data_IF_060213125302
#
_entry.id   IF_060213125302
#
_cell.length_a   1.000
_cell.length_b   1.000
_cell.length_c   1.000
_cell.angle_alpha   90.00
_cell.angle_beta   90.00
_cell.angle_gamma   90.00
#
_symmetry.space_group_name_H-M   'P 1'
#
loop_
_entity.id
_entity.type
_entity.pdbx_description
1 polymer ?
#
# COMPACT_ATOMS: atom_id res chain seq x y z
N UNK A 1 -18.26 -88.36 8.42
CA UNK A 1 -18.68 -88.60 9.48
C UNK A 1 -17.75 -88.46 10.62
N UNK A 2 -18.08 -87.76 11.75
CA UNK A 2 -17.58 -87.68 13.31
C UNK A 2 -17.14 -86.46 13.37
N UNK A 3 -17.72 -85.32 14.36
CA UNK A 3 -17.62 -84.69 15.17
C UNK A 3 -16.77 -84.83 16.39
N UNK A 4 -15.75 -84.10 17.04
CA UNK A 4 -15.25 -84.14 18.59
C UNK A 4 -15.51 -82.73 19.17
N UNK A 5 -15.93 -82.85 20.01
CA UNK A 5 -17.08 -82.56 21.34
C UNK A 5 -15.91 -80.87 21.43
N UNK A 6 -16.66 -80.25 22.29
CA UNK A 6 -16.80 -78.81 23.63
C UNK A 6 -15.83 -79.79 24.54
N UNK A 7 -15.08 -78.00 24.95
CA UNK A 7 -14.84 -78.37 26.55
C UNK A 7 -14.87 -76.84 26.58
N UNK A 8 -15.50 -76.78 27.95
CA UNK A 8 -15.91 -75.87 28.06
C UNK A 8 -14.79 -75.26 29.82
N UNK A 9 -14.23 -74.34 29.55
CA UNK A 9 -13.75 -73.12 30.77
C UNK A 9 -14.71 -71.67 30.89
N UNK A 10 -15.11 -72.00 32.09
CA UNK A 10 -15.64 -70.41 32.74
C UNK A 10 -14.50 -70.05 33.73
N UNK A 11 -14.19 -68.79 32.92
CA UNK A 11 -13.52 -67.54 34.27
C UNK A 11 -14.70 -66.57 34.62
N UNK A 12 -14.96 -66.53 35.81
CA UNK A 12 -15.86 -65.75 36.40
C UNK A 12 -15.58 -64.17 36.77
N UNK A 13 -15.79 -62.97 36.40
CA UNK A 13 -16.19 -61.93 37.05
C UNK A 13 -14.82 -60.87 37.40
N UNK A 14 -14.90 -60.00 36.95
CA UNK A 14 -14.46 -58.39 37.92
C UNK A 14 -15.54 -57.45 37.07
N UNK A 15 -16.11 -56.15 37.33
CA UNK A 15 -16.93 -55.69 36.98
C UNK A 15 -15.94 -54.33 36.19
N UNK A 16 -16.26 -54.15 34.96
CA UNK A 16 -15.74 -53.29 34.37
C UNK A 16 -16.67 -52.12 34.50
N UNK A 17 -16.48 -51.09 35.68
CA UNK A 17 -17.85 -49.79 35.86
C UNK A 17 -17.08 -48.98 34.31
N UNK A 18 -18.08 -48.99 33.58
CA UNK A 18 -18.23 -48.01 32.07
C UNK A 18 -18.67 -46.62 33.19
N UNK A 19 -17.30 -45.91 33.05
CA UNK A 19 -18.10 -44.02 32.96
C UNK A 19 -18.84 -44.12 31.28
N UNK A 20 -20.70 -43.29 31.67
CA UNK A 20 -20.91 -43.25 30.43
C UNK A 20 -20.63 -41.45 30.19
N UNK A 21 -19.55 -41.63 29.77
CA UNK A 21 -19.39 -39.72 29.49
C UNK A 21 -19.84 -39.38 27.86
N UNK A 22 -21.13 -38.69 28.69
CA UNK A 22 -22.26 -38.01 27.78
C UNK A 22 -21.44 -37.46 26.20
N UNK A 23 -22.30 -38.04 25.18
CA UNK A 23 -22.15 -37.40 24.14
C UNK A 23 -22.64 -36.23 23.32
N UNK A 24 -22.33 -35.05 24.17
CA UNK A 24 -22.99 -33.58 23.79
C UNK A 24 -21.95 -32.81 23.87
N UNK A 25 -20.53 -32.94 24.09
CA UNK A 25 -19.48 -31.89 24.19
C UNK A 25 -18.42 -32.35 23.12
N UNK A 26 -18.50 -33.05 22.05
CA UNK A 26 -18.07 -33.22 20.57
C UNK A 26 -18.71 -32.41 19.97
N UNK A 27 -19.81 -31.87 19.70
CA UNK A 27 -20.31 -30.86 18.64
C UNK A 27 -20.89 -29.30 18.71
N UNK A 28 -20.14 -29.32 19.98
CA UNK A 28 -19.51 -27.59 20.19
C UNK A 28 -18.59 -27.10 19.33
N UNK A 29 -17.37 -27.95 20.03
CA UNK A 29 -15.77 -27.61 19.42
C UNK A 29 -15.84 -27.52 17.83
N UNK A 30 -16.45 -28.22 16.91
CA UNK A 30 -16.48 -28.27 15.21
C UNK A 30 -17.16 -27.06 14.67
N UNK A 31 -18.20 -26.11 15.59
CA UNK A 31 -18.77 -25.47 15.34
C UNK A 31 -18.76 -24.17 15.14
N UNK A 32 -17.37 -23.53 16.06
CA UNK A 32 -16.41 -22.54 16.33
C UNK A 32 -16.03 -22.30 15.29
N UNK A 33 -14.95 -23.48 14.74
CA UNK A 33 -13.55 -23.50 13.56
C UNK A 33 -14.08 -23.52 12.21
N UNK A 34 -15.35 -23.96 12.01
CA UNK A 34 -16.35 -23.17 10.94
C UNK A 34 -16.43 -22.10 10.50
N UNK A 35 -16.55 -20.94 11.76
CA UNK A 35 -17.19 -19.41 11.33
C UNK A 35 -15.63 -18.62 11.54
N UNK A 36 -14.72 -19.37 11.87
CA UNK A 36 -13.46 -18.61 12.43
C UNK A 36 -12.56 -19.03 10.81
N UNK A 37 -12.49 -19.97 9.98
CA UNK A 37 -11.87 -20.32 9.32
C UNK A 37 -12.18 -19.69 7.80
N UNK A 38 -13.59 -19.49 7.86
CA UNK A 38 -13.94 -18.58 6.48
C UNK A 38 -13.77 -17.18 6.48
N UNK A 39 -13.72 -16.58 7.50
CA UNK A 39 -13.39 -15.46 7.43
C UNK A 39 -12.50 -14.97 8.21
N UNK A 40 -11.20 -15.52 8.50
CA UNK A 40 -10.14 -15.38 8.92
C UNK A 40 -9.07 -15.30 7.46
N UNK A 41 -9.20 -16.91 7.00
CA UNK A 41 -8.15 -16.90 6.12
C UNK A 41 -7.94 -16.07 4.84
N UNK A 42 -9.17 -15.26 4.33
CA UNK A 42 -8.66 -14.53 3.30
C UNK A 42 -8.27 -12.90 4.09
N UNK A 43 -8.59 -12.34 5.09
CA UNK A 43 -8.19 -11.30 6.28
C UNK A 43 -6.20 -11.62 6.23
N UNK A 44 -6.18 -12.88 6.14
CA UNK A 44 -4.84 -13.10 6.68
C UNK A 44 -4.21 -13.23 5.52
N UNK A 45 -4.55 -13.36 4.78
CA UNK A 45 -3.64 -13.38 3.34
C UNK A 45 -3.84 -12.41 2.64
N UNK A 46 -4.53 -11.52 2.75
CA UNK A 46 -4.74 -9.85 2.69
C UNK A 46 -3.76 -9.03 3.43
N UNK A 47 -3.57 -9.15 4.36
CA UNK A 47 -2.40 -8.67 5.75
C UNK A 47 -1.16 -9.43 4.81
N UNK A 48 -0.77 -10.75 5.04
CA UNK A 48 0.08 -11.30 4.42
C UNK A 48 0.83 -10.87 3.40
N UNK A 49 -0.23 -10.55 1.95
CA UNK A 49 0.19 -10.30 1.05
C UNK A 49 0.51 -8.54 0.61
N UNK A 50 0.16 -7.33 1.85
CA UNK A 50 0.31 -6.42 2.03
C UNK A 50 1.23 -5.97 2.49
N UNK A 51 1.95 -6.65 3.69
CA UNK A 51 2.95 -6.53 4.60
C UNK A 51 4.16 -7.83 4.67
N UNK A 52 4.10 -8.67 4.14
CA UNK A 52 5.10 -9.80 3.71
C UNK A 52 6.35 -9.71 2.69
N UNK A 53 6.94 -8.40 2.81
CA UNK A 53 8.51 -8.04 2.77
C UNK A 53 9.27 -6.99 2.90
N UNK A 54 8.99 -6.72 4.36
CA UNK A 54 9.79 -5.69 4.76
C UNK A 54 10.06 -5.75 6.40
N UNK A 55 10.63 -7.17 7.08
CA UNK A 55 10.53 -7.20 8.69
C UNK A 55 12.29 -6.63 8.97
N UNK A 56 12.97 -5.28 8.77
CA UNK A 56 13.98 -4.81 9.14
C UNK A 56 14.00 -4.47 10.62
N UNK A 57 13.89 -5.11 11.69
CA UNK A 57 14.49 -5.06 13.03
C UNK A 57 13.98 -3.65 13.84
N UNK A 58 13.60 -3.83 14.59
CA UNK A 58 13.49 -3.02 16.03
C UNK A 58 14.67 -3.11 16.91
N UNK A 59 16.11 -2.83 16.03
CA UNK A 59 17.05 -2.20 16.93
C UNK A 59 17.41 -0.67 15.70
N UNK A 60 17.23 0.28 16.64
CA UNK A 60 17.85 1.30 16.68
C UNK A 60 17.31 1.95 18.24
N UNK A 61 18.25 1.48 18.97
CA UNK A 61 18.03 3.12 20.81
C UNK A 61 18.67 4.13 20.03
N UNK A 62 17.60 5.08 20.38
CA UNK A 62 18.33 6.49 20.37
C UNK A 62 19.47 6.70 19.74
N UNK A 63 18.69 7.63 18.63
CA UNK A 63 19.71 8.74 18.01
C UNK A 63 18.43 9.81 17.51
N UNK A 64 17.54 10.41 18.56
CA UNK A 64 16.56 11.11 18.22
C UNK A 64 16.83 12.39 18.66
N UNK A 65 18.37 12.70 17.69
CA UNK A 65 18.57 14.63 17.99
C UNK A 65 19.43 14.46 16.88
N UNK A 66 19.62 14.98 16.04
CA UNK A 66 19.69 15.70 14.46
C UNK A 66 19.06 14.74 13.83
N UNK A 67 17.85 15.34 13.29
CA UNK A 67 17.31 15.12 11.97
C UNK A 67 16.19 16.06 11.58
N UNK A 68 16.31 17.41 11.84
CA UNK A 68 15.36 18.37 11.78
C UNK A 68 16.35 19.13 10.67
N UNK A 69 17.11 18.96 10.33
CA UNK A 69 18.09 19.77 9.06
C UNK A 69 18.72 19.42 7.97
N UNK A 70 18.59 18.18 7.32
CA UNK A 70 19.16 17.42 6.44
C UNK A 70 17.82 17.59 5.12
N UNK A 71 16.69 17.37 5.18
CA UNK A 71 15.94 17.58 4.27
C UNK A 71 16.21 18.26 2.92
N UNK A 72 16.64 19.62 3.48
CA UNK A 72 17.17 20.86 2.69
C UNK A 72 18.43 20.52 1.88
N UNK A 73 18.99 19.42 2.37
CA UNK A 73 20.58 19.07 1.33
C UNK A 73 20.26 18.40 -0.08
N UNK A 74 19.32 17.62 -0.14
CA UNK A 74 19.32 17.08 -1.73
C UNK A 74 18.85 17.91 -2.67
N UNK A 75 19.31 18.31 -3.76
CA UNK A 75 19.06 19.11 -4.82
C UNK A 75 17.77 18.42 -5.62
N UNK A 76 16.98 19.20 -5.77
CA UNK A 76 15.52 18.74 -6.06
C UNK A 76 15.71 17.95 -7.74
N UNK A 77 16.83 18.73 -8.51
CA UNK A 77 17.12 17.60 -9.82
C UNK A 77 17.73 15.95 -9.37
N UNK A 78 18.30 15.75 -8.06
CA UNK A 78 18.19 14.56 -7.67
C UNK A 78 16.78 13.71 -7.65
N UNK A 79 16.39 14.33 -6.96
CA UNK A 79 14.58 14.19 -6.28
C UNK A 79 13.60 13.86 -7.65
N UNK A 80 14.03 14.54 -9.13
CA UNK A 80 13.43 14.32 -10.17
C UNK A 80 13.99 13.41 -11.17
N UNK A 81 15.10 13.38 -10.76
CA UNK A 81 15.72 11.94 -11.49
C UNK A 81 15.35 10.52 -11.13
N UNK A 82 15.25 10.41 -9.88
CA UNK A 82 14.65 9.32 -8.72
C UNK A 82 13.09 9.05 -9.15
N UNK A 83 12.38 10.31 -8.87
CA UNK A 83 10.90 9.63 -9.52
C UNK A 83 10.87 9.62 -10.92
N UNK A 84 11.92 9.77 -11.63
CA UNK A 84 11.53 9.37 -12.96
C UNK A 84 12.29 8.06 -12.86
N UNK A 85 13.10 7.33 -12.52
CA UNK A 85 13.67 6.19 -12.24
C UNK A 85 12.46 5.25 -11.81
N UNK A 86 11.78 5.81 -10.43
CA UNK A 86 10.61 4.75 -10.18
C UNK A 86 9.70 5.05 -11.35
N UNK A 87 9.56 6.19 -11.61
CA UNK A 87 8.14 5.57 -12.96
C UNK A 87 8.44 4.99 -14.17
N UNK A 88 10.03 4.75 -14.45
CA UNK A 88 10.15 3.89 -15.24
C UNK A 88 10.00 2.21 -15.05
N UNK A 89 10.64 1.98 -13.68
CA UNK A 89 10.37 1.03 -12.83
C UNK A 89 8.71 0.21 -12.76
N UNK A 90 7.77 1.13 -13.13
CA UNK A 90 6.63 0.88 -13.10
C UNK A 90 6.61 -0.04 -14.44
N UNK A 91 7.08 0.25 -15.93
CA UNK A 91 6.97 -0.51 -16.88
C UNK A 91 7.05 -2.16 -16.78
N UNK A 92 8.01 -2.81 -16.31
CA UNK A 92 8.37 -4.32 -16.05
C UNK A 92 7.30 -4.76 -16.00
N UNK A 93 6.51 -3.83 -14.26
CA UNK A 93 5.31 -4.52 -13.91
C UNK A 93 4.67 -4.72 -14.64
N UNK A 94 3.92 -3.35 -14.91
CA UNK A 94 3.12 -3.22 -16.63
C UNK A 94 3.12 -4.50 -17.35
N UNK A 95 4.57 -4.92 -17.77
CA UNK A 95 4.37 -5.93 -18.55
C UNK A 95 4.33 -7.22 -17.90
N UNK A 96 4.72 -7.63 -16.72
CA UNK A 96 4.43 -8.91 -15.84
C UNK A 96 2.79 -8.83 -15.81
N UNK A 97 1.72 -7.86 -15.78
CA UNK A 97 0.83 -8.04 -15.23
C UNK A 97 0.11 -8.38 -16.72
N UNK A 98 0.55 -7.50 -17.76
CA UNK A 98 0.15 -8.20 -19.13
C UNK A 98 -0.18 -9.71 -19.41
N UNK A 99 1.60 -10.14 -19.05
CA UNK A 99 1.65 -11.69 -19.34
C UNK A 99 0.74 -12.48 -18.37
N UNK A 100 0.08 -12.25 -17.33
CA UNK A 100 -0.58 -12.93 -16.37
C UNK A 100 -2.13 -12.45 -17.05
N UNK A 101 -2.53 -11.77 -17.45
CA UNK A 101 -3.61 -11.08 -18.31
C UNK A 101 -3.70 -12.22 -19.36
N UNK A 102 -2.99 -11.83 -20.67
CA UNK A 102 -2.79 -13.09 -22.11
C UNK A 102 -3.04 -14.38 -21.22
N UNK A 103 -2.15 -14.85 -20.29
CA UNK A 103 -2.70 -16.25 -20.11
C UNK A 103 -3.46 -16.37 -19.20
N UNK A 104 -4.58 -15.50 -18.69
CA UNK A 104 -5.67 -15.88 -17.85
C UNK A 104 -6.82 -15.77 -19.44
N UNK A 105 -6.36 -15.02 -20.19
CA UNK A 105 -7.24 -14.87 -21.46
C UNK A 105 -7.27 -16.11 -22.41
N UNK A 106 -5.80 -16.92 -22.27
CA UNK A 106 -6.00 -18.67 -22.90
C UNK A 106 -6.91 -19.31 -21.82
N UNK A 107 -6.34 -19.21 -20.52
CA UNK A 107 -7.51 -20.30 -19.74
C UNK A 107 -8.56 -19.76 -19.84
N UNK A 108 -8.99 -19.11 -19.92
CA UNK A 108 -10.79 -18.52 -20.29
C UNK A 108 -11.03 -19.22 -21.53
N UNK A 109 -10.59 -19.23 -22.89
CA UNK A 109 -10.82 -19.89 -24.16
C UNK A 109 -10.51 -21.07 -23.90
N UNK A 110 -9.40 -22.05 -23.40
CA UNK A 110 -9.68 -23.33 -23.35
C UNK A 110 -11.08 -23.89 -22.16
N UNK A 111 -11.49 -23.00 -21.23
CA UNK A 111 -12.69 -23.46 -20.44
C UNK A 111 -13.76 -23.51 -21.11
N UNK A 112 -14.16 -21.65 -22.40
CA UNK A 112 -14.95 -22.34 -22.79
C UNK A 112 -15.31 -23.27 -24.00
N UNK A 113 -14.14 -23.68 -24.36
CA UNK A 113 -13.45 -25.08 -25.23
C UNK A 113 -14.30 -26.34 -24.48
N UNK A 114 -13.95 -26.70 -23.31
CA UNK A 114 -14.13 -27.69 -22.57
C UNK A 114 -15.62 -27.55 -22.19
N UNK A 115 -16.27 -26.76 -22.09
CA UNK A 115 -17.96 -26.22 -21.90
C UNK A 115 -18.51 -26.64 -22.93
N UNK A 116 -18.32 -26.27 -24.48
CA UNK A 116 -19.34 -26.30 -25.49
C UNK A 116 -18.66 -27.94 -25.51
N UNK A 117 -17.61 -28.53 -25.73
CA UNK A 117 -17.37 -29.96 -25.59
C UNK A 117 -18.12 -30.60 -25.05
N UNK A 118 -18.33 -30.38 -23.49
CA UNK A 118 -19.21 -30.96 -22.55
C UNK A 118 -20.92 -30.75 -22.96
N UNK A 119 -21.30 -29.26 -23.23
CA UNK A 119 -22.60 -29.36 -24.06
C UNK A 119 -23.04 -30.22 -25.06
N UNK A 120 -22.06 -30.59 -25.88
CA UNK A 120 -22.22 -31.29 -26.94
C UNK A 120 -22.55 -32.84 -26.63
N UNK A 121 -21.67 -33.44 -25.47
CA UNK A 121 -21.41 -34.86 -24.77
C UNK A 121 -22.93 -34.98 -24.25
N UNK A 122 -23.11 -34.15 -23.43
CA UNK A 122 -24.33 -34.12 -22.52
C UNK A 122 -25.92 -34.21 -23.57
N UNK A 123 -25.51 -33.63 -24.63
CA UNK A 123 -26.99 -33.52 -25.99
C UNK A 123 -26.88 -35.23 -26.61
N UNK A 124 -26.00 -35.24 -26.85
CA UNK A 124 -25.72 -36.25 -27.20
C UNK A 124 -26.21 -37.54 -26.30
N UNK A 125 -25.57 -37.47 -25.03
CA UNK A 125 -25.73 -38.30 -24.51
C UNK A 125 -27.76 -38.40 -24.07
N UNK A 126 -28.29 -37.01 -23.77
CA UNK A 126 -29.46 -36.96 -23.58
C UNK A 126 -30.38 -37.85 -24.80
N UNK A 127 -29.77 -38.01 -26.18
CA UNK A 127 -30.97 -38.28 -27.84
C UNK A 127 -30.57 -40.34 -26.65
N UNK A 128 -29.44 -40.14 -26.49
CA UNK A 128 -29.16 -42.06 -26.24
C UNK A 128 -29.51 -42.22 -25.07
N UNK A 129 -30.04 -41.59 -24.28
CA UNK A 129 -30.90 -41.95 -22.85
C UNK A 129 -32.27 -42.06 -23.00
N UNK A 130 -33.30 -40.64 -23.94
CA UNK A 130 -34.25 -40.97 -24.60
C UNK A 130 -34.57 -42.09 -25.12
N UNK A 131 -33.47 -42.77 -26.26
CA UNK A 131 -34.10 -43.76 -27.23
C UNK A 131 -33.94 -45.00 -26.44
N UNK A 132 -32.87 -45.49 -25.58
CA UNK A 132 -32.77 -46.85 -24.25
C UNK A 132 -34.13 -46.36 -23.96
N UNK A 133 -34.42 -45.66 -23.05
CA UNK A 133 -36.36 -45.35 -22.21
C UNK A 133 -36.85 -45.66 -23.41
N UNK A 134 -37.10 -45.15 -24.34
CA UNK A 134 -38.23 -45.79 -25.29
C UNK A 134 -38.58 -47.26 -26.09
N UNK A 135 -36.93 -47.80 -25.77
CA UNK A 135 -36.50 -48.82 -26.38
C UNK A 135 -37.27 -50.10 -25.07
N UNK A 136 -36.97 -49.35 -23.84
CA UNK A 136 -37.60 -50.35 -22.79
C UNK A 136 -38.90 -50.37 -22.53
N UNK A 137 -39.47 -48.85 -22.98
CA UNK A 137 -40.77 -48.99 -22.92
C UNK A 137 -41.74 -49.43 -24.17
N UNK A 138 -41.74 -49.99 -24.69
CA UNK A 138 -42.26 -50.78 -26.11
C UNK A 138 -42.16 -52.10 -25.76
N UNK A 139 -41.57 -53.11 -24.59
CA UNK A 139 -41.86 -54.37 -23.77
C UNK A 139 -41.24 -55.40 -24.48
N UNK A 140 -40.21 -54.84 -25.43
CA UNK A 140 -39.26 -55.95 -26.54
C UNK A 140 -38.71 -56.58 -25.41
N UNK A 141 -38.17 -57.92 -25.41
CA UNK A 141 -37.22 -58.46 -24.23
C UNK A 141 -35.68 -58.82 -24.96
N UNK A 142 -35.66 -58.45 -26.27
CA UNK A 142 -34.34 -58.47 -26.69
C UNK A 142 -34.05 -57.40 -27.61
N UNK A 143 -32.74 -56.84 -26.95
CA UNK A 143 -32.43 -55.48 -27.88
C UNK A 143 -31.15 -55.90 -28.15
N UNK A 144 -30.88 -55.11 -29.59
CA UNK A 144 -30.14 -55.21 -30.72
C UNK A 144 -29.12 -53.50 -30.65
N UNK A 145 -27.99 -53.31 -29.95
CA UNK A 145 -27.14 -52.26 -30.42
C UNK A 145 -25.48 -52.69 -30.47
N UNK A 146 -25.51 -51.55 -31.50
CA UNK A 146 -23.84 -52.24 -32.19
C UNK A 146 -23.54 -53.04 -32.42
N UNK A 147 -24.56 -54.59 -32.66
CA UNK A 147 -24.05 -55.73 -32.78
C UNK A 147 -24.07 -57.01 -32.19
N UNK A 148 -24.39 -56.17 -30.97
CA UNK A 148 -24.41 -57.05 -30.03
C UNK A 148 -26.15 -57.06 -29.05
N UNK A 149 -26.79 -58.30 -28.62
CA UNK A 149 -27.92 -58.50 -28.10
C UNK A 149 -27.71 -58.13 -26.50
N UNK A 150 -28.32 -57.30 -26.04
CA UNK A 150 -28.86 -57.51 -24.43
C UNK A 150 -30.13 -57.86 -24.05
N UNK A 151 -30.60 -57.76 -22.85
CA UNK A 151 -31.40 -58.08 -21.98
C UNK A 151 -32.14 -56.97 -21.55
N UNK A 152 -33.55 -57.17 -20.96
CA UNK A 152 -34.48 -55.71 -20.58
C UNK A 152 -33.76 -55.41 -19.23
N UNK A 153 -33.12 -56.55 -18.83
CA UNK A 153 -32.11 -55.85 -17.30
C UNK A 153 -30.83 -55.65 -17.87
N UNK A 154 -30.09 -55.63 -18.67
CA UNK A 154 -28.87 -55.27 -18.60
C UNK A 154 -29.39 -53.93 -19.68
N UNK A 155 -30.43 -53.61 -20.04
CA UNK A 155 -30.46 -51.77 -20.58
C UNK A 155 -31.12 -51.79 -19.55
N UNK A 156 -31.71 -51.50 -18.97
CA UNK A 156 -32.02 -50.89 -17.89
C UNK A 156 -31.31 -50.94 -16.98
N UNK A 157 -30.37 -51.55 -16.48
CA UNK A 157 -29.21 -50.96 -15.87
C UNK A 157 -27.70 -50.36 -16.45
N UNK A 158 -27.95 -50.60 -17.61
CA UNK A 158 -27.10 -49.20 -18.35
C UNK A 158 -27.84 -48.25 -18.44
N UNK A 159 -28.89 -47.59 -18.51
CA UNK A 159 -30.21 -46.42 -18.23
C UNK A 159 -29.47 -45.89 -17.32
N UNK A 160 -29.77 -46.76 -15.95
CA UNK A 160 -29.60 -46.32 -14.87
C UNK A 160 -27.87 -45.53 -14.41
N UNK A 161 -27.02 -46.42 -15.12
CA UNK A 161 -25.94 -45.90 -14.85
C UNK A 161 -25.19 -44.78 -15.82
N UNK A 162 -26.00 -44.91 -17.21
CA UNK A 162 -25.75 -43.29 -17.99
C UNK A 162 -26.52 -42.40 -17.47
N UNK A 163 -27.75 -42.23 -16.61
CA UNK A 163 -28.28 -41.18 -16.52
C UNK A 163 -27.52 -40.40 -14.99
N UNK A 164 -27.27 -41.67 -14.43
CA UNK A 164 -26.51 -40.96 -13.14
C UNK A 164 -25.16 -39.92 -13.61
N UNK A 165 -24.50 -40.84 -14.97
CA UNK A 165 -23.12 -40.15 -15.36
C UNK A 165 -23.73 -38.62 -16.11
N UNK A 166 -24.87 -38.63 -16.58
CA UNK A 166 -25.18 -37.90 -17.41
C UNK A 166 -25.84 -36.56 -16.19
N UNK A 167 -26.05 -37.01 -15.24
CA UNK A 167 -26.58 -35.76 -13.98
C UNK A 167 -25.19 -35.20 -13.45
N UNK A 168 -24.44 -35.93 -13.15
CA UNK A 168 -23.12 -35.55 -12.50
C UNK A 168 -22.50 -35.09 -13.69
N UNK A 169 -21.94 -35.32 -15.23
CA UNK A 169 -22.04 -34.19 -16.44
C UNK A 169 -22.76 -33.23 -15.97
N UNK A 170 -24.15 -32.95 -15.98
CA UNK A 170 -25.00 -31.68 -15.97
C UNK A 170 -24.63 -30.58 -14.72
N UNK A 171 -24.42 -31.03 -13.07
CA UNK A 171 -23.76 -30.26 -12.49
C UNK A 171 -22.14 -29.83 -12.86
N UNK A 172 -21.69 -30.53 -13.28
CA UNK A 172 -20.17 -30.10 -13.54
C UNK A 172 -20.43 -29.27 -14.75
N UNK A 173 -20.87 -29.27 -15.81
CA UNK A 173 -20.96 -28.01 -16.37
C UNK A 173 -22.07 -26.91 -15.72
N UNK A 174 -22.83 -26.84 -15.09
CA UNK A 174 -23.23 -25.51 -14.32
C UNK A 174 -22.18 -25.19 -13.45
N UNK A 175 -21.24 -26.17 -13.12
CA UNK A 175 -19.94 -25.66 -11.94
C UNK A 175 -19.01 -24.97 -13.05
N UNK A 176 -18.45 -25.65 -14.43
CA UNK A 176 -17.80 -24.97 -15.59
C UNK A 176 -18.61 -23.40 -15.66
N UNK A 177 -19.49 -23.37 -16.04
CA UNK A 177 -20.31 -21.90 -16.59
C UNK A 177 -20.23 -20.65 -15.56
N UNK A 178 -20.60 -21.46 -14.02
CA UNK A 178 -19.77 -20.47 -12.96
C UNK A 178 -18.46 -20.02 -12.88
N UNK A 179 -17.74 -20.88 -12.95
CA UNK A 179 -16.29 -20.51 -13.11
C UNK A 179 -15.79 -19.55 -14.45
N UNK A 180 -16.44 -20.07 -15.47
CA UNK A 180 -15.87 -18.75 -16.53
C UNK A 180 -16.82 -17.71 -16.15
N UNK A 181 -18.09 -17.36 -15.46
CA UNK A 181 -18.28 -16.36 -15.44
C UNK A 181 -17.25 -15.53 -14.52
N UNK A 182 -16.97 -16.39 -13.36
CA UNK A 182 -16.12 -15.56 -12.25
C UNK A 182 -14.81 -15.09 -13.03
N UNK A 183 -14.47 -16.41 -13.74
CA UNK A 183 -12.76 -15.72 -14.41
C UNK A 183 -12.90 -14.59 -15.31
N UNK A 184 -14.15 -14.25 -16.24
CA UNK A 184 -14.35 -13.45 -17.32
C UNK A 184 -14.28 -12.25 -16.95
N UNK A 185 -15.23 -11.86 -15.41
CA UNK A 185 -15.81 -11.00 -14.66
C UNK A 185 -14.06 -10.59 -14.06
N UNK A 186 -13.37 -11.49 -13.36
CA UNK A 186 -11.92 -11.47 -12.70
C UNK A 186 -11.04 -10.43 -13.93
N UNK A 187 -10.83 -11.23 -15.27
CA UNK A 187 -10.25 -10.80 -16.15
C UNK A 187 -10.34 -9.19 -17.28
N UNK A 188 -11.79 -8.70 -16.36
CA UNK A 188 -12.03 -7.68 -16.71
C UNK A 188 -11.51 -6.83 -15.82
N UNK A 189 -12.14 -6.73 -14.61
CA UNK A 189 -11.50 -6.16 -13.65
C UNK A 189 -9.98 -6.08 -13.62
N UNK A 190 -9.07 -6.87 -13.97
CA UNK A 190 -7.96 -6.97 -14.29
C UNK A 190 -7.19 -6.20 -15.17
N UNK A 191 -7.84 -6.16 -16.43
CA UNK A 191 -7.51 -5.57 -17.56
C UNK A 191 -8.17 -4.05 -17.43
N UNK A 192 -9.23 -3.27 -16.13
CA UNK A 192 -9.31 -2.16 -16.02
C UNK A 192 -7.95 -1.69 -15.37
N UNK A 193 -7.81 -2.40 -13.95
CA UNK A 193 -6.87 -2.08 -13.49
C UNK A 193 -5.51 -2.07 -13.82
N UNK A 194 -5.07 -2.54 -14.80
CA UNK A 194 -4.08 -2.23 -16.07
C UNK A 194 -3.51 -0.82 -16.79
N UNK A 195 -5.04 -0.32 -17.18
CA UNK A 195 -5.00 0.35 -17.86
C UNK A 195 -5.19 1.63 -16.78
N UNK A 196 -5.90 1.98 -15.56
CA UNK A 196 -5.27 2.58 -14.99
C UNK A 196 -4.04 3.39 -14.46
N UNK A 197 -3.26 1.36 -14.33
CA UNK A 197 -1.90 1.67 -13.84
C UNK A 197 -1.26 2.29 -15.14
N UNK A 198 -1.09 2.12 -16.44
CA UNK A 198 -0.78 3.01 -17.15
C UNK A 198 -1.43 4.68 -17.13
N UNK A 199 -2.52 4.57 -17.06
CA UNK A 199 -3.02 6.19 -17.06
C UNK A 199 -1.98 6.78 -16.12
N UNK A 200 -2.17 5.90 -14.75
CA UNK A 200 -1.32 6.50 -13.92
C UNK A 200 0.04 7.26 -14.14
N UNK A 201 0.77 6.03 -14.65
CA UNK A 201 2.43 6.53 -14.89
C UNK A 201 2.30 7.42 -15.89
N UNK A 202 1.77 7.47 -16.88
CA UNK A 202 1.60 8.55 -17.88
C UNK A 202 1.24 9.95 -17.42
N UNK A 203 0.52 10.46 -16.25
CA UNK A 203 0.57 11.24 -15.27
C UNK A 203 1.39 11.63 -14.56
N UNK A 204 1.85 10.56 -13.93
CA UNK A 204 3.49 10.83 -13.08
C UNK A 204 4.63 11.34 -13.93
N UNK A 205 4.74 10.79 -15.13
CA UNK A 205 5.44 11.37 -16.02
C UNK A 205 5.63 12.48 -16.45
N UNK A 206 4.00 13.21 -17.31
CA UNK A 206 4.09 14.64 -17.60
C UNK A 206 3.73 15.78 -16.06
N UNK A 207 3.36 15.23 -15.11
CA UNK A 207 3.76 15.70 -13.50
C UNK A 207 5.53 16.11 -13.09
N UNK A 208 6.31 14.83 -13.56
CA UNK A 208 7.71 14.85 -13.60
C UNK A 208 8.51 16.35 -14.60
N UNK A 209 7.94 15.85 -15.47
CA UNK A 209 8.45 16.66 -16.55
C UNK A 209 8.17 18.17 -16.25
N UNK A 210 6.70 18.25 -16.30
CA UNK A 210 6.47 20.11 -15.83
C UNK A 210 7.20 20.51 -14.03
N UNK A 211 7.76 19.21 -13.28
CA UNK A 211 8.14 20.17 -12.52
C UNK A 211 9.62 20.30 -12.40
N UNK A 212 10.38 19.72 -13.48
CA UNK A 212 11.30 19.77 -14.01
C UNK A 212 11.71 20.91 -14.57
N UNK A 213 10.70 21.60 -15.79
CA UNK A 213 10.51 22.88 -16.13
C UNK A 213 10.21 23.94 -15.27
N UNK A 214 9.85 24.08 -14.18
CA UNK A 214 9.54 24.99 -13.11
C UNK A 214 10.78 25.26 -12.59
N UNK A 215 11.45 23.86 -12.20
CA UNK A 215 13.33 23.63 -11.32
C UNK A 215 13.73 24.44 -12.27
N UNK A 216 13.79 24.55 -13.51
CA UNK A 216 15.08 25.07 -14.39
C UNK A 216 14.49 26.72 -14.83
N UNK A 217 12.95 26.90 -14.91
CA UNK A 217 13.03 28.70 -14.85
C UNK A 217 13.42 29.14 -13.09
N UNK A 218 13.25 28.48 -12.00
CA UNK A 218 13.74 29.41 -10.63
C UNK A 218 15.63 29.32 -11.11
N UNK A 219 15.95 28.13 -11.53
CA UNK A 219 17.61 28.26 -11.40
C UNK A 219 17.97 29.19 -12.23
N UNK A 220 17.40 29.52 -13.34
CA UNK A 220 17.50 30.57 -14.39
C UNK A 220 17.82 31.41 -13.71
N UNK A 221 16.02 32.37 -12.81
CA UNK A 221 16.25 33.00 -12.66
C UNK A 221 16.80 33.68 -11.16
N UNK A 222 17.11 32.21 -10.42
CA UNK A 222 18.82 32.52 -9.30
C UNK A 222 19.73 33.33 -9.93
N UNK A 223 20.28 32.54 -11.55
CA UNK A 223 21.58 32.89 -12.16
C UNK A 223 21.49 34.20 -12.61
N UNK A 224 20.17 34.59 -12.90
CA UNK A 224 20.01 36.27 -13.06
C UNK A 224 20.07 36.82 -12.17
N UNK A 225 19.57 36.86 -10.79
CA UNK A 225 19.38 37.46 -9.89
C UNK A 225 20.97 37.65 -9.22
N UNK A 226 21.86 36.66 -9.10
CA UNK A 226 23.17 36.50 -8.73
C UNK A 226 23.76 38.07 -8.70
N UNK A 227 24.01 37.74 -10.44
CA UNK A 227 24.45 38.94 -11.21
C UNK A 227 23.92 40.69 -10.65
N UNK A 228 22.80 40.64 -10.22
CA UNK A 228 22.26 41.88 -9.48
C UNK A 228 22.51 42.25 -7.85
N UNK A 229 22.34 41.70 -7.19
CA UNK A 229 22.55 41.81 -5.67
C UNK A 229 24.03 41.54 -4.87
N UNK A 230 24.57 42.20 -4.96
CA UNK A 230 25.71 42.59 -3.86
C UNK A 230 26.88 43.48 -4.40
N UNK A 231 26.86 43.99 -5.43
CA UNK A 231 28.17 44.97 -5.35
C UNK A 231 28.49 46.62 -4.97
N UNK A 232 27.07 47.06 -5.53
CA UNK A 232 26.99 48.51 -5.52
C UNK A 232 26.52 48.95 -3.66
N UNK A 233 25.67 48.31 -2.84
CA UNK A 233 25.68 48.31 -1.84
C UNK A 233 26.65 48.51 -0.76
N UNK A 234 27.41 47.43 -1.04
CA UNK A 234 28.71 47.09 0.18
C UNK A 234 29.93 47.67 -0.21
N UNK A 235 29.90 48.31 -1.90
CA UNK A 235 31.13 48.97 -1.98
C UNK A 235 31.01 50.44 -1.48
N UNK A 236 29.56 51.05 -1.46
CA UNK A 236 29.09 52.16 -0.71
C UNK A 236 29.30 52.60 0.36
N UNK A 237 28.91 51.37 0.85
CA UNK A 237 29.21 51.17 2.68
C UNK A 237 30.77 50.79 3.10
N UNK A 238 31.52 50.29 2.42
CA UNK A 238 33.02 50.18 2.31
C UNK A 238 33.65 51.60 2.32
N UNK A 239 33.14 52.54 1.05
CA UNK A 239 33.97 53.69 0.64
C UNK A 239 33.34 54.71 1.92
N UNK A 240 32.02 54.84 2.48
CA UNK A 240 31.97 55.28 3.40
C UNK A 240 32.59 54.96 4.48
N UNK A 241 33.11 54.04 5.52
CA UNK A 241 34.14 53.20 6.25
C UNK A 241 35.40 53.57 5.86
N UNK A 242 35.96 53.59 5.13
CA UNK A 242 36.99 54.76 4.46
C UNK A 242 37.28 55.47 4.84
N UNK A 243 36.47 56.76 4.08
CA UNK A 243 36.14 57.85 4.68
C UNK A 243 36.03 58.82 5.77
N UNK A 244 35.37 57.97 6.61
CA UNK A 244 35.19 58.28 8.21
C UNK A 244 36.90 58.02 8.59
N UNK A 245 37.05 56.62 8.45
CA UNK A 245 38.83 56.42 8.90
C UNK A 245 39.41 57.45 8.68
N UNK A 246 39.61 58.02 7.11
CA UNK A 246 40.77 59.06 6.85
C UNK A 246 40.30 60.40 7.19
N UNK A 247 39.08 60.88 7.84
CA UNK A 247 39.14 61.86 8.73
C UNK A 247 39.58 61.84 10.05
N UNK A 248 39.04 60.71 10.96
CA UNK A 248 39.48 60.53 11.71
C UNK A 248 41.14 60.92 11.95
N UNK A 249 41.91 60.33 10.95
CA UNK A 249 43.83 60.05 10.93
C UNK A 249 43.61 61.25 10.73
N UNK A 250 42.92 62.41 9.72
CA UNK A 250 43.41 63.99 9.76
C UNK A 250 43.40 64.27 11.11
N UNK A 251 42.12 64.56 11.86
CA UNK A 251 41.66 65.29 13.05
C UNK A 251 42.65 64.44 13.69
N UNK A 252 43.28 63.34 14.15
CA UNK A 252 44.31 62.54 15.05
C UNK A 252 45.49 63.43 15.00
N UNK A 253 45.81 63.94 13.57
CA UNK A 253 47.14 64.47 13.18
C UNK A 253 47.01 66.06 13.43
N UNK A 254 46.07 66.33 13.22
CA UNK A 254 45.66 68.30 13.82
C UNK A 254 46.07 67.92 15.20
N UNK A 255 45.28 67.56 15.86
CA UNK A 255 45.03 67.10 17.41
C UNK A 255 46.54 67.15 18.20
N UNK A 256 47.36 65.83 17.69
CA UNK A 256 48.60 66.05 17.52
C UNK A 256 49.53 67.11 17.03
N UNK A 257 49.62 67.80 16.19
CA UNK A 257 50.13 68.71 15.79
C UNK A 257 50.40 70.38 16.15
N UNK A 258 48.84 70.30 17.42
CA UNK A 258 48.44 70.86 17.92
C UNK A 258 49.10 71.38 19.21
N UNK A 259 49.04 69.68 19.77
CA UNK A 259 49.81 69.66 21.14
C UNK A 259 50.98 69.47 21.49
N UNK A 260 51.94 70.53 20.76
CA UNK A 260 53.44 70.89 20.86
C UNK A 260 53.95 71.97 20.85
N UNK A 261 53.70 72.80 21.89
CA UNK A 261 55.09 73.51 22.24
C UNK A 261 55.01 73.23 24.00
N UNK A 262 56.08 72.33 24.43
CA UNK A 262 57.12 73.13 25.08
C UNK A 262 57.15 74.00 25.94
N UNK A 263 57.54 72.84 27.43
CA UNK A 263 57.54 73.52 28.65
C UNK A 263 56.87 73.59 29.87
N UNK A 264 57.32 73.02 31.34
CA UNK A 264 56.92 72.56 32.36
C UNK A 264 56.50 73.65 33.23
N UNK A 265 55.92 73.37 34.39
CA UNK A 265 56.02 72.57 35.75
C UNK A 265 54.40 72.30 36.37
N UNK A 266 53.93 70.62 36.86
CA UNK A 266 52.31 70.79 37.39
C UNK A 266 52.50 70.86 38.60
N UNK A 267 50.69 71.62 39.66
CA UNK A 267 50.28 71.50 40.26
C UNK A 267 48.81 71.21 40.66
N UNK A 268 48.53 70.23 41.13
CA UNK A 268 46.95 70.65 41.99
C UNK A 268 45.96 71.04 41.62
N UNK A 269 44.44 69.97 42.00
CA UNK A 269 43.72 69.08 42.50
C UNK A 269 42.32 68.78 42.51
N UNK A 270 41.76 68.33 43.20
CA UNK A 270 40.00 67.68 43.23
C UNK A 270 39.47 67.28 42.06
N UNK A 271 38.80 66.18 41.89
CA UNK A 271 37.75 65.40 42.67
C UNK A 271 36.14 66.30 41.89
N UNK A 272 35.09 65.77 41.87
CA UNK A 272 34.44 64.10 41.83
C UNK A 272 33.28 64.31 41.44
N UNK A 273 32.69 62.93 40.82
CA UNK A 273 31.99 62.02 40.92
C UNK A 273 30.61 62.83 41.82
N UNK A 274 29.23 62.01 40.94
CA UNK A 274 28.12 62.01 41.86
C UNK A 274 27.15 61.95 40.46
N UNK A 275 25.81 60.76 40.48
CA UNK A 275 25.70 59.86 41.33
C UNK A 275 24.09 58.87 40.68
N UNK A 276 24.33 57.99 40.53
CA UNK A 276 23.68 56.94 39.44
C UNK A 276 22.19 56.77 40.10
N UNK A 277 21.70 57.39 41.08
CA UNK A 277 20.22 57.47 41.78
C UNK A 277 19.32 58.45 41.24
N UNK A 278 19.57 59.44 40.67
CA UNK A 278 18.84 60.42 39.83
C UNK A 278 18.21 59.53 38.72
N UNK A 279 18.55 58.74 37.74
CA UNK A 279 18.25 58.18 36.76
C UNK A 279 17.30 57.18 37.02
N UNK A 280 17.27 56.32 37.88
CA UNK A 280 16.22 55.62 38.12
C UNK A 280 14.88 55.90 38.65
N UNK A 281 14.63 56.76 38.94
CA UNK A 281 13.61 58.15 39.51
C UNK A 281 12.89 58.34 38.44
N UNK A 282 13.54 58.55 37.11
CA UNK A 282 12.49 59.08 35.81
C UNK A 282 11.91 57.81 35.18
N UNK A 283 11.87 56.34 35.20
CA UNK A 283 11.71 55.64 34.24
C UNK A 283 10.39 54.81 35.03
N UNK A 284 10.01 54.85 36.49
CA UNK A 284 8.69 54.28 36.86
C UNK A 284 7.57 55.06 36.99
N UNK A 285 7.88 56.32 36.51
CA UNK A 285 6.47 57.54 37.43
C UNK A 285 5.73 57.57 36.46
N UNK A 286 5.39 56.92 35.33
CA UNK A 286 4.18 56.93 34.58
C UNK A 286 3.74 55.71 33.37
N UNK A 287 3.42 54.57 34.38
CA UNK A 287 2.68 53.39 33.64
C UNK A 287 1.13 53.71 34.77
N UNK A 288 0.21 53.60 33.69
CA UNK A 288 -1.39 52.78 34.13
C UNK A 288 -2.46 54.17 35.03
N UNK A 289 -3.70 54.53 34.12
CA UNK A 289 -4.68 53.67 33.86
C UNK A 289 -6.15 54.45 33.45
N UNK A 290 -7.19 53.22 32.92
CA UNK A 290 -8.42 53.33 32.63
C UNK A 290 -9.11 54.62 31.61
N UNK A 291 -10.05 53.98 30.31
CA UNK A 291 -11.04 53.57 30.00
C UNK A 291 -12.30 55.34 29.91
N UNK A 292 -12.96 55.16 29.16
CA UNK A 292 -14.34 55.21 28.59
C UNK A 292 -15.08 56.97 28.30
N UNK A 293 -15.30 56.54 26.90
CA UNK A 293 -16.60 57.15 25.97
C UNK A 293 -17.31 58.67 26.78
N UNK A 294 -17.76 59.14 25.19
CA UNK A 294 -18.46 59.58 24.34
C UNK A 294 -19.65 60.50 25.05
N UNK A 295 -19.61 61.81 23.99
CA UNK A 295 -20.56 62.82 23.45
C UNK A 295 -20.54 64.00 23.41
N UNK A 296 -20.96 64.22 22.18
CA UNK A 296 -21.28 65.51 21.38
C UNK A 296 -21.20 66.54 21.81
N UNK A 297 -21.11 67.62 20.62
CA UNK A 297 -21.49 68.84 20.30
C UNK A 297 -20.64 70.38 19.53
N UNK A 298 -20.96 70.09 18.08
CA UNK A 298 -20.93 71.35 17.40
C UNK A 298 -21.68 71.19 16.12
#
# INVERSE_FOLDING_TARGET
>A
MKQVSRTSEKWNEMPFVGTTRNGNDFLEEITMVKKVAIGGGVALLVVLLLFGRSTYSYFSTTVSRVHDSVKSTVPVDFELDRARKETSRIMPEVRKNMHVIASEEVRVEQLEKRIKTLEEKLSQDQKNLLRLKSDLESGTNNFHYSGVSFTAKEVKQDLENRFDEFTTDEETLKSMVKLLQARTNSLHTARERLAAMQASQRKLKVEIENLEARNKMIQVAQASSEDTFEDSQLSRTRELVDSINSRIRTDEKMLSAESRPMDRIPLETSEEVTDILDRISSYFDSGEEVVEVDLASK
#
